data_IF_057702567626
#
_entry.id   IF_057702567626
#
_cell.length_a   1.000
_cell.length_b   1.000
_cell.length_c   1.000
_cell.angle_alpha   90.00
_cell.angle_beta   90.00
_cell.angle_gamma   90.00
#
_symmetry.space_group_name_H-M   'P 1'
#
loop_
_entity.id
_entity.type
_entity.pdbx_description
1 polymer ?
#
# COMPACT_ATOMS: atom_id res chain seq x y z
N UNK A 1 -14.61 -19.56 29.74
CA UNK A 1 -15.50 -18.63 30.07
C UNK A 1 -16.03 -18.04 31.11
N UNK A 2 -15.52 -16.93 31.66
CA UNK A 2 -16.41 -16.06 32.86
C UNK A 2 -16.79 -15.06 32.06
N UNK A 3 -18.22 -14.53 32.58
CA UNK A 3 -18.70 -14.01 32.19
C UNK A 3 -18.01 -12.36 32.43
N UNK A 4 -17.85 -11.62 30.86
CA UNK A 4 -17.19 -10.64 31.20
C UNK A 4 -18.50 -9.46 31.36
N UNK A 5 -18.01 -8.24 32.25
CA UNK A 5 -18.41 -7.03 32.84
C UNK A 5 -18.12 -5.97 31.33
N UNK A 6 -18.88 -5.64 30.64
CA UNK A 6 -18.29 -5.01 29.57
C UNK A 6 -19.01 -3.41 30.38
N UNK A 7 -17.94 -2.27 30.07
CA UNK A 7 -17.99 -1.16 30.22
C UNK A 7 -19.15 -0.86 29.84
N UNK A 8 -19.53 -0.40 28.72
CA UNK A 8 -20.98 -0.08 28.18
C UNK A 8 -22.21 -1.14 27.81
N UNK A 9 -22.83 -0.59 28.17
CA UNK A 9 -24.24 -1.84 27.89
C UNK A 9 -24.68 -1.81 26.22
N UNK A 10 -25.34 -2.84 25.90
CA UNK A 10 -25.64 -2.66 24.23
C UNK A 10 -27.00 -1.55 24.10
N UNK A 11 -27.28 -1.19 25.01
CA UNK A 11 -28.75 0.23 24.49
C UNK A 11 -27.52 1.39 24.68
N UNK A 12 -26.16 1.54 24.75
CA UNK A 12 -25.29 2.48 25.03
C UNK A 12 -24.68 2.62 23.19
N UNK A 13 -24.78 1.38 22.60
CA UNK A 13 -24.01 1.47 21.24
C UNK A 13 -24.87 2.10 20.33
N UNK A 14 -24.11 3.43 19.95
CA UNK A 14 -24.60 4.21 18.69
C UNK A 14 -24.05 3.65 17.18
N UNK A 15 -24.85 3.84 15.99
CA UNK A 15 -24.36 3.81 14.67
C UNK A 15 -23.29 4.86 14.31
N UNK A 16 -22.15 4.44 14.83
CA UNK A 16 -21.03 6.10 14.61
C UNK A 16 -20.71 6.04 13.06
N UNK A 17 -20.87 5.01 12.59
CA UNK A 17 -19.78 4.24 11.03
C UNK A 17 -20.77 3.92 10.38
N UNK A 18 -20.09 3.35 8.96
CA UNK A 18 -20.75 2.29 7.86
C UNK A 18 -20.22 0.62 8.64
N UNK A 19 -20.90 0.32 8.24
CA UNK A 19 -20.23 -1.37 8.35
C UNK A 19 -18.85 -2.05 7.74
N UNK A 20 -18.39 -2.02 8.36
CA UNK A 20 -16.75 -2.07 8.29
C UNK A 20 -16.21 -3.68 8.45
N UNK A 21 -17.16 -4.63 9.44
CA UNK A 21 -17.07 -5.74 9.72
C UNK A 21 -16.35 -5.67 11.52
N UNK A 22 -15.34 -7.00 11.64
CA UNK A 22 -14.99 -7.42 12.79
C UNK A 22 -13.45 -6.75 12.80
N UNK A 23 -12.96 -6.48 14.46
CA UNK A 23 -12.45 -6.20 14.46
C UNK A 23 -11.59 -6.88 15.93
N UNK A 24 -10.45 -6.98 16.44
CA UNK A 24 -10.16 -7.56 17.61
C UNK A 24 -9.83 -6.25 18.70
N UNK A 25 -10.07 -6.24 19.98
CA UNK A 25 -9.72 -5.45 20.62
C UNK A 25 -9.44 -5.83 21.78
N UNK A 26 -8.73 -5.70 23.02
CA UNK A 26 -8.88 -5.88 24.49
C UNK A 26 -9.20 -5.59 25.29
N UNK A 27 -9.78 -6.50 26.38
CA UNK A 27 -10.60 -5.94 27.90
C UNK A 27 -10.30 -4.78 28.12
N UNK A 28 -8.65 -4.61 28.31
CA UNK A 28 -8.70 -3.33 28.78
C UNK A 28 -9.52 -1.86 28.14
N UNK A 29 -10.11 -2.27 26.63
CA UNK A 29 -10.65 -1.36 26.21
C UNK A 29 -11.96 -1.55 26.45
N UNK A 30 -12.46 -2.58 26.04
CA UNK A 30 -13.84 -2.94 26.27
C UNK A 30 -14.78 -4.00 27.93
N UNK A 31 -13.84 -3.69 28.56
CA UNK A 31 -13.83 -3.82 30.17
C UNK A 31 -13.73 -3.39 31.30
N UNK A 32 -12.47 -2.63 31.15
CA UNK A 32 -11.80 -1.53 32.11
C UNK A 32 -12.07 0.09 31.31
N UNK A 33 -12.43 -0.08 29.95
CA UNK A 33 -12.87 1.77 29.81
C UNK A 33 -12.33 2.27 29.43
N UNK A 34 -10.53 1.93 29.38
CA UNK A 34 -9.52 2.45 28.55
C UNK A 34 -9.84 3.02 26.97
N UNK A 35 -9.11 4.44 26.87
CA UNK A 35 -9.08 4.51 25.51
C UNK A 35 -8.44 3.85 24.50
N UNK A 36 -8.64 3.71 23.20
CA UNK A 36 -7.30 2.96 22.11
C UNK A 36 -5.85 3.93 22.63
N UNK A 37 -5.11 3.35 22.92
CA UNK A 37 -3.83 4.16 23.06
C UNK A 37 -2.93 3.37 21.74
N UNK A 38 -3.28 2.18 21.04
CA UNK A 38 -2.74 1.64 19.99
C UNK A 38 -3.48 1.04 19.27
N UNK A 39 -3.28 1.41 17.97
CA UNK A 39 -4.29 0.40 16.80
C UNK A 39 -3.39 0.22 15.79
N UNK A 40 -3.24 -1.02 15.06
CA UNK A 40 -2.99 -0.97 13.72
C UNK A 40 -3.75 -2.37 12.62
N UNK A 41 -3.45 -1.79 11.39
CA UNK A 41 -4.64 -2.54 10.47
C UNK A 41 -3.54 -3.84 9.39
N UNK A 42 -3.76 -5.16 9.95
CA UNK A 42 -3.32 -6.26 9.22
C UNK A 42 -4.39 -6.93 7.86
N UNK A 43 -3.62 -7.24 7.20
CA UNK A 43 -4.33 -8.21 5.89
C UNK A 43 -5.79 -8.62 6.52
N UNK A 44 -6.77 -8.74 6.49
CA UNK A 44 -7.95 -9.18 6.81
C UNK A 44 -8.40 -11.04 6.92
N UNK A 45 -8.09 -11.63 7.45
CA UNK A 45 -8.36 -12.91 7.93
C UNK A 45 -9.58 -13.55 6.88
N UNK A 46 -10.46 -13.07 6.41
CA UNK A 46 -11.73 -13.32 5.64
C UNK A 46 -12.38 -12.23 5.35
N UNK A 47 -13.43 -12.32 4.74
CA UNK A 47 -14.35 -11.12 4.07
C UNK A 47 -15.42 -10.29 5.82
N UNK A 48 -14.79 -10.95 6.62
CA UNK A 48 -16.29 -9.95 7.89
C UNK A 48 -15.03 -9.56 8.49
N UNK A 49 -13.51 -9.29 8.32
CA UNK A 49 -12.70 -9.14 9.04
C UNK A 49 -11.86 -7.49 8.81
N UNK A 50 -12.60 -6.61 9.31
CA UNK A 50 -11.52 -5.21 9.07
C UNK A 50 -10.42 -5.31 8.70
N UNK A 51 -9.74 -6.14 9.48
CA UNK A 51 -7.83 -6.17 9.60
C UNK A 51 -7.80 -5.26 10.80
N UNK A 52 -8.53 -4.77 11.41
CA UNK A 52 -8.25 -3.54 12.96
C UNK A 52 -7.80 -4.48 13.86
N UNK A 53 -6.78 -3.74 14.52
CA UNK A 53 -6.57 -4.68 16.23
C UNK A 53 -6.67 -2.98 17.13
N UNK A 54 -7.43 -3.89 17.96
CA UNK A 54 -6.95 -2.16 19.13
C UNK A 54 -6.85 -2.50 20.44
N UNK A 55 -5.88 -1.89 21.11
CA UNK A 55 -5.00 -1.85 22.09
C UNK A 55 -5.32 -0.61 23.48
N UNK A 56 -4.87 -1.11 24.50
CA UNK A 56 -5.09 0.69 25.38
C UNK A 56 -3.47 0.64 25.62
N UNK A 57 -2.92 0.58 25.03
CA UNK A 57 -1.22 0.26 24.76
C UNK A 57 -0.63 0.17 26.07
N UNK A 58 -1.36 0.03 27.30
CA UNK A 58 -0.32 -0.66 28.87
C UNK A 58 -0.65 -2.02 28.58
N UNK A 59 -0.71 -3.13 27.48
CA UNK A 59 -0.74 -4.07 28.13
C UNK A 59 0.54 -4.83 27.73
N UNK A 60 0.71 -5.85 28.45
CA UNK A 60 2.31 -6.72 28.35
C UNK A 60 1.97 -7.73 27.50
N UNK A 61 3.05 -8.00 27.02
CA UNK A 61 2.89 -9.58 25.67
C UNK A 61 2.66 -10.73 26.98
N UNK A 62 2.47 -10.73 27.96
CA UNK A 62 1.77 -11.95 29.02
C UNK A 62 0.21 -12.03 28.59
N UNK A 63 -0.08 -10.26 28.49
CA UNK A 63 -1.45 -9.77 28.56
C UNK A 63 -2.24 -10.67 27.25
N UNK A 64 -1.50 -10.14 26.35
CA UNK A 64 -1.46 -9.80 24.39
C UNK A 64 -2.23 -11.40 24.26
N UNK A 65 -1.11 -12.44 24.90
CA UNK A 65 -1.03 -13.64 24.41
C UNK A 65 -1.86 -14.82 25.27
N UNK A 66 -2.97 -13.71 26.08
CA UNK A 66 -3.75 -15.25 26.65
C UNK A 66 -4.96 -14.92 25.78
N UNK A 67 -5.86 -15.47 25.14
CA UNK A 67 -6.74 -15.62 24.62
C UNK A 67 -8.37 -15.36 25.27
N UNK A 68 -8.17 -15.40 26.56
CA UNK A 68 -9.52 -14.16 27.55
C UNK A 68 -9.73 -13.41 27.68
N UNK A 69 -8.84 -12.62 27.97
CA UNK A 69 -8.30 -11.08 27.23
C UNK A 69 -8.70 -10.22 26.22
N UNK A 70 -8.89 -10.39 25.11
CA UNK A 70 -9.21 -9.97 23.94
C UNK A 70 -10.50 -10.67 23.22
N UNK A 71 -11.23 -10.43 22.28
CA UNK A 71 -12.30 -11.24 21.47
C UNK A 71 -12.72 -10.24 20.04
N UNK A 72 -13.46 -10.85 19.39
CA UNK A 72 -13.82 -9.92 18.03
C UNK A 72 -15.24 -9.00 18.49
N UNK A 73 -14.92 -7.87 18.02
CA UNK A 73 -16.02 -7.19 18.43
C UNK A 73 -16.37 -6.62 16.85
N UNK A 74 -17.21 -5.60 16.53
CA UNK A 74 -18.30 -4.78 15.34
C UNK A 74 -16.64 -3.90 15.78
N UNK A 75 -16.47 -3.08 14.30
CA UNK A 75 -15.49 -1.90 14.62
C UNK A 75 -16.00 -1.25 15.11
N UNK A 76 -17.69 -0.63 14.83
CA UNK A 76 -18.65 0.34 15.75
C UNK A 76 -18.51 0.22 16.81
N UNK A 77 -18.38 -1.13 17.46
CA UNK A 77 -18.33 -1.09 19.09
C UNK A 77 -17.23 -0.27 19.81
N UNK A 78 -16.33 -0.47 19.12
CA UNK A 78 -14.91 0.25 19.47
C UNK A 78 -14.84 1.90 19.48
N UNK A 79 -15.54 2.27 18.47
CA UNK A 79 -15.76 3.62 17.65
C UNK A 79 -16.77 4.07 18.64
N UNK A 80 -17.72 3.43 19.56
CA UNK A 80 -18.31 4.12 20.61
C UNK A 80 -17.36 4.07 22.20
N UNK A 81 -16.56 3.15 22.07
CA UNK A 81 -15.48 3.30 23.50
C UNK A 81 -14.53 4.56 23.37
N UNK A 82 -14.07 5.00 21.62
CA UNK A 82 -13.17 5.61 21.45
C UNK A 82 -13.50 6.25 20.33
N UNK A 83 -13.87 7.88 19.94
CA UNK A 83 -14.05 8.36 19.09
C UNK A 83 -13.34 8.71 18.43
N UNK A 84 -12.17 8.35 18.49
CA UNK A 84 -10.67 9.28 17.84
C UNK A 84 -10.21 8.45 17.08
N UNK A 85 -11.00 7.45 16.82
CA UNK A 85 -10.27 6.23 16.29
C UNK A 85 -11.36 6.64 14.58
N UNK A 86 -12.13 6.96 15.12
CA UNK A 86 -13.11 7.24 13.68
C UNK A 86 -12.51 7.56 12.27
N UNK A 87 -11.75 8.81 12.76
CA UNK A 87 -10.90 9.46 11.59
C UNK A 87 -10.23 8.79 10.70
N UNK A 88 -9.40 7.83 11.61
CA UNK A 88 -8.35 6.68 11.04
C UNK A 88 -8.94 5.53 10.25
N UNK A 89 -10.00 5.11 10.68
CA UNK A 89 -10.27 3.62 10.52
C UNK A 89 -10.76 3.60 8.94
N UNK A 90 -10.22 4.40 7.85
CA UNK A 90 -10.13 4.22 6.43
C UNK A 90 -8.62 4.09 6.09
N UNK A 91 -7.84 4.33 7.04
CA UNK A 91 -6.28 4.03 6.62
C UNK A 91 -6.12 2.84 5.91
N UNK A 92 -5.31 2.72 5.52
CA UNK A 92 -4.50 1.19 4.38
C UNK A 92 -4.30 0.35 5.45
N UNK A 93 -4.40 -1.07 4.77
CA UNK A 93 -3.54 -2.24 5.78
C UNK A 93 -2.40 -1.81 5.47
N UNK A 94 -1.56 -2.04 6.72
CA UNK A 94 -0.39 -1.78 7.00
C UNK A 94 -0.20 -0.46 8.06
N UNK A 95 -1.41 0.48 8.42
CA UNK A 95 -0.90 1.69 9.07
C UNK A 95 -1.22 1.08 10.41
N UNK A 96 -0.32 2.07 11.12
CA UNK A 96 -0.40 1.83 12.57
C UNK A 96 -0.30 3.21 13.59
N UNK A 97 -0.93 3.34 14.57
CA UNK A 97 -1.42 4.26 15.35
C UNK A 97 -1.01 4.33 16.97
N UNK A 98 -0.38 5.57 17.50
CA UNK A 98 -0.22 5.38 19.22
C UNK A 98 -0.61 6.53 19.60
N UNK A 99 -1.26 6.76 20.78
CA UNK A 99 -1.79 7.79 21.55
C UNK A 99 -0.32 8.55 22.47
N UNK A 100 -0.29 9.63 21.55
CA UNK A 100 0.83 10.38 22.24
C UNK A 100 0.70 10.78 24.07
N UNK A 101 0.91 9.49 24.87
CA UNK A 101 0.54 9.34 26.26
C UNK A 101 -0.62 9.41 26.83
N UNK A 102 -0.88 9.47 27.76
CA UNK A 102 -2.14 9.19 28.51
C UNK A 102 -3.71 9.68 27.85
N UNK A 103 -3.34 11.20 27.69
CA UNK A 103 -4.46 12.29 27.23
C UNK A 103 -4.35 13.10 25.36
N UNK A 104 -3.24 12.30 24.90
CA UNK A 104 -2.39 12.69 23.30
C UNK A 104 -3.98 12.21 22.18
N UNK A 105 -3.51 12.58 21.12
CA UNK A 105 -4.13 12.42 19.98
C UNK A 105 -3.07 11.13 19.49
N UNK A 106 -3.85 10.14 18.80
CA UNK A 106 -3.46 9.43 18.00
C UNK A 106 -2.96 9.35 16.70
N UNK A 107 -1.34 9.55 16.74
CA UNK A 107 -0.31 9.67 15.58
C UNK A 107 0.06 8.31 15.04
N UNK A 108 0.37 8.87 13.90
CA UNK A 108 0.81 7.91 12.91
C UNK A 108 2.32 7.25 13.45
N UNK A 109 2.56 6.37 13.66
CA UNK A 109 3.48 5.57 13.55
C UNK A 109 4.19 4.19 12.72
N UNK A 110 5.17 3.47 12.87
CA UNK A 110 6.04 2.48 12.01
C UNK A 110 4.44 1.36 12.40
N UNK A 111 4.48 0.17 11.12
CA UNK A 111 4.07 -1.09 11.25
C UNK A 111 4.96 -1.53 12.14
N UNK A 112 4.18 -2.47 13.09
CA UNK A 112 4.69 -3.34 13.47
C UNK A 112 5.13 -4.43 12.60
N UNK A 113 4.53 -4.70 11.45
CA UNK A 113 5.20 -6.17 10.61
C UNK A 113 5.68 -5.94 9.20
N UNK A 114 6.42 -6.41 8.83
CA UNK A 114 7.18 -6.02 7.39
C UNK A 114 6.35 -6.27 6.68
N UNK A 115 6.81 -5.50 5.51
CA UNK A 115 6.09 -5.35 4.93
C UNK A 115 5.61 -6.53 3.66
N UNK A 116 6.20 -7.86 3.58
CA UNK A 116 5.62 -8.98 3.28
C UNK A 116 4.83 -9.97 3.67
N UNK A 117 4.27 -9.39 4.80
CA UNK A 117 3.17 -9.66 5.61
C UNK A 117 2.28 -9.14 5.40
N UNK A 118 2.29 -8.02 5.31
CA UNK A 118 1.08 -7.56 4.81
C UNK A 118 0.48 -6.96 3.65
N UNK A 119 1.18 -8.46 2.68
CA UNK A 119 0.75 -8.46 1.37
C UNK A 119 -0.76 -9.05 1.62
N UNK A 120 -1.28 -8.79 0.93
CA UNK A 120 -3.19 -8.82 0.72
C UNK A 120 -3.08 -10.39 -0.06
N UNK A 121 -3.95 -11.31 0.84
CA UNK A 121 -4.24 -13.10 0.17
C UNK A 121 -5.11 -13.27 -0.21
N UNK A 122 -6.07 -12.47 -0.92
CA UNK A 122 -6.93 -12.64 -2.21
C UNK A 122 -6.36 -12.04 -3.29
N UNK A 123 -5.03 -11.50 -3.52
CA UNK A 123 -4.52 -10.96 -4.56
C UNK A 123 -3.46 -12.28 -4.54
N UNK A 124 -3.20 -12.14 -5.94
CA UNK A 124 -1.95 -12.73 -6.42
C UNK A 124 -0.29 -12.66 -5.56
N UNK A 125 0.45 -13.24 -5.24
CA UNK A 125 1.11 -12.17 -5.00
C UNK A 125 2.73 -13.36 -6.10
N UNK A 126 3.35 -12.18 -6.17
CA UNK A 126 4.80 -12.23 -7.42
C UNK A 126 5.98 -12.41 -6.16
N UNK A 127 6.43 -13.72 -6.63
CA UNK A 127 8.05 -14.02 -5.81
C UNK A 127 8.97 -12.67 -6.37
N UNK A 128 10.29 -12.71 -5.76
CA UNK A 128 10.88 -11.84 -6.68
C UNK A 128 11.69 -12.70 -7.57
N UNK A 129 12.54 -12.08 -8.67
CA UNK A 129 12.90 -12.59 -9.66
C UNK A 129 12.18 -11.91 -10.90
N UNK A 130 12.64 -12.91 -12.24
CA UNK A 130 11.97 -12.41 -13.47
C UNK A 130 10.32 -12.43 -13.78
N UNK A 131 9.72 -11.70 -13.89
CA UNK A 131 8.08 -11.61 -14.08
C UNK A 131 8.18 -11.41 -15.34
N UNK A 132 7.21 -12.08 -16.51
CA UNK A 132 6.85 -11.45 -17.74
C UNK A 132 5.68 -10.74 -17.96
N UNK A 133 6.07 -9.47 -17.88
CA UNK A 133 4.81 -8.57 -18.50
C UNK A 133 4.24 -8.75 -20.19
N UNK A 134 4.97 -9.78 -21.04
CA UNK A 134 4.41 -10.32 -21.97
C UNK A 134 5.33 -11.33 -22.66
N UNK A 135 5.38 -12.06 -23.84
CA UNK A 135 6.06 -13.08 -24.37
C UNK A 135 7.27 -12.02 -24.63
N UNK A 136 7.01 -10.62 -24.76
CA UNK A 136 7.95 -9.81 -25.38
C UNK A 136 9.15 -9.35 -24.01
N UNK A 137 8.05 -8.65 -23.34
CA UNK A 137 8.68 -7.77 -22.35
C UNK A 137 9.04 -8.61 -20.94
N UNK A 138 9.70 -8.22 -20.22
CA UNK A 138 9.73 -9.19 -18.47
C UNK A 138 10.78 -7.54 -17.77
N UNK A 139 10.03 -8.18 -16.44
CA UNK A 139 10.29 -6.65 -15.29
C UNK A 139 11.26 -7.79 -14.03
N UNK A 140 12.29 -7.97 -13.65
CA UNK A 140 13.18 -8.12 -12.72
C UNK A 140 12.35 -7.50 -11.71
N UNK A 141 11.85 -8.39 -10.59
CA UNK A 141 11.24 -7.97 -9.21
C UNK A 141 12.13 -8.45 -7.83
N UNK A 142 12.88 -7.00 -7.33
CA UNK A 142 13.54 -7.53 -6.04
C UNK A 142 13.18 -7.88 -5.08
N UNK A 143 11.93 -7.67 -4.87
CA UNK A 143 10.82 -7.85 -3.85
C UNK A 143 9.79 -8.83 -4.38
N UNK A 144 8.92 -9.11 -3.38
CA UNK A 144 7.53 -9.51 -3.32
C UNK A 144 6.29 -8.95 -3.81
N UNK A 145 5.04 -8.66 -3.98
CA UNK A 145 4.70 -7.73 -4.83
C UNK A 145 2.87 -8.32 -4.90
N UNK A 146 1.83 -8.16 -4.68
CA UNK A 146 0.21 -8.06 -4.51
C UNK A 146 0.19 -8.13 -6.07
N UNK A 147 -0.74 -8.35 -7.24
CA UNK A 147 -0.82 -8.18 -8.31
C UNK A 147 -1.97 -8.46 -8.85
N UNK A 148 -2.54 -7.02 -9.52
CA UNK A 148 -4.42 -7.52 -10.16
C UNK A 148 -4.12 -6.32 -11.25
N UNK A 149 -5.07 -7.17 -12.28
CA UNK A 149 -5.49 -6.23 -13.21
C UNK A 149 -6.64 -5.66 -13.61
N UNK A 150 -6.75 -4.18 -14.35
CA UNK A 150 -7.97 -3.30 -14.14
C UNK A 150 -8.67 -3.57 -15.38
N UNK A 151 -9.58 -2.82 -15.25
CA UNK A 151 -10.75 -3.36 -16.51
C UNK A 151 -9.89 -3.06 -17.97
N UNK A 152 -9.27 -2.22 -18.02
CA UNK A 152 -8.61 -1.70 -19.41
C UNK A 152 -7.20 -2.13 -19.69
N UNK A 153 -7.06 -3.14 -18.84
CA UNK A 153 -5.37 -4.02 -19.27
C UNK A 153 -4.46 -3.33 -18.22
N UNK A 154 -4.21 -2.38 -17.57
CA UNK A 154 -3.25 -2.06 -16.67
C UNK A 154 -3.43 -3.01 -15.31
N UNK A 155 -1.69 -3.23 -14.94
CA UNK A 155 -1.82 -3.76 -13.92
C UNK A 155 -0.40 -3.12 -13.26
N UNK A 156 -0.17 -2.43 -12.04
CA UNK A 156 -0.91 -2.61 -11.39
C UNK A 156 -0.53 -3.91 -9.67
N UNK A 157 0.83 -4.01 -9.78
CA UNK A 157 1.54 -4.23 -8.34
C UNK A 157 2.06 -3.19 -7.48
N UNK A 158 1.63 -3.95 -6.09
CA UNK A 158 1.79 -3.17 -5.11
C UNK A 158 2.21 -3.83 -3.96
N UNK A 159 3.11 -3.44 -2.77
CA UNK A 159 3.61 -4.06 -1.55
C UNK A 159 2.89 -2.57 -0.58
N UNK A 160 3.17 -2.66 0.46
CA UNK A 160 3.28 -1.64 1.64
C UNK A 160 4.38 -1.05 1.14
N UNK A 161 4.42 0.73 0.97
CA UNK A 161 5.56 1.73 0.41
C UNK A 161 5.47 2.10 -0.65
N UNK A 162 4.62 1.05 -1.51
CA UNK A 162 5.31 0.84 -3.46
C UNK A 162 4.09 0.82 -4.03
N UNK A 163 3.93 1.25 -5.10
CA UNK A 163 2.76 0.86 -6.14
C UNK A 163 3.40 1.23 -7.70
N UNK A 164 3.26 0.13 -8.53
CA UNK A 164 3.48 0.65 -9.45
C UNK A 164 2.40 0.20 -10.76
N UNK A 165 2.12 0.80 -11.50
CA UNK A 165 1.44 0.98 -12.68
C UNK A 165 2.21 0.76 -13.83
N UNK A 166 1.51 -0.26 -14.26
CA UNK A 166 2.44 -0.86 -15.44
C UNK A 166 1.44 -1.34 -16.72
N UNK A 167 2.05 -0.45 -17.79
CA UNK A 167 1.21 -0.82 -19.27
C UNK A 167 2.80 -0.64 -20.36
N UNK A 168 2.07 -1.69 -21.16
CA UNK A 168 3.01 -2.27 -22.48
C UNK A 168 2.48 -2.11 -23.72
N UNK A 169 3.24 -0.92 -24.30
CA UNK A 169 1.93 -0.58 -25.91
C UNK A 169 3.47 -1.00 -26.88
N UNK A 170 2.91 -0.73 -27.97
CA UNK A 170 3.20 -0.85 -29.20
C UNK A 170 3.69 0.43 -29.74
N UNK A 171 4.28 0.24 -31.27
CA UNK A 171 4.26 1.73 -32.09
C UNK A 171 2.94 2.10 -32.74
N UNK A 172 2.55 2.94 -32.52
CA UNK A 172 1.70 3.53 -33.23
C UNK A 172 1.71 4.09 -34.70
N UNK A 173 0.66 4.41 -35.65
CA UNK A 173 0.97 3.53 -36.96
C UNK A 173 1.59 5.17 -38.05
N UNK A 174 1.46 6.40 -36.82
CA UNK A 174 1.72 7.92 -37.21
C UNK A 174 3.90 7.79 -36.47
N UNK A 175 4.30 6.77 -36.29
CA UNK A 175 5.73 6.84 -35.42
C UNK A 175 6.72 5.79 -36.28
N UNK A 176 7.31 6.06 -36.95
CA UNK A 176 8.60 5.31 -37.50
C UNK A 176 9.34 4.60 -36.25
N UNK A 177 9.49 5.11 -35.38
CA UNK A 177 10.27 4.71 -34.20
C UNK A 177 9.69 4.85 -32.77
N UNK A 178 9.83 3.55 -32.01
CA UNK A 178 9.79 3.85 -30.19
C UNK A 178 10.37 4.99 -29.51
N UNK A 179 11.55 5.06 -30.13
CA UNK A 179 12.49 5.94 -29.20
C UNK A 179 12.75 7.39 -29.73
N UNK A 180 11.71 7.65 -31.29
CA UNK A 180 11.20 8.85 -30.89
C UNK A 180 9.79 9.86 -30.36
N UNK A 181 9.12 8.57 -30.53
CA UNK A 181 7.66 8.70 -29.48
C UNK A 181 7.93 8.64 -28.06
N UNK A 182 8.83 8.01 -27.47
CA UNK A 182 9.41 8.34 -26.08
C UNK A 182 10.00 9.48 -25.98
N UNK A 183 10.35 10.15 -26.47
CA UNK A 183 11.49 11.41 -27.02
C UNK A 183 10.43 12.82 -26.61
N UNK A 184 9.42 12.30 -27.70
CA UNK A 184 7.89 13.10 -27.78
C UNK A 184 7.20 13.14 -26.22
N UNK A 185 6.55 11.71 -26.11
CA UNK A 185 5.80 11.80 -25.17
C UNK A 185 6.78 12.33 -23.87
N UNK A 186 8.01 12.23 -23.44
CA UNK A 186 8.81 12.90 -22.12
C UNK A 186 9.52 14.24 -22.27
N UNK A 187 9.30 14.90 -24.08
CA UNK A 187 9.61 16.43 -23.96
C UNK A 187 8.72 17.12 -23.13
N UNK A 188 7.05 17.01 -22.97
CA UNK A 188 6.36 17.75 -22.99
C UNK A 188 5.73 17.31 -21.32
N UNK A 189 6.10 16.29 -20.55
CA UNK A 189 6.97 15.88 -19.33
C UNK A 189 6.62 17.57 -18.47
N UNK A 190 5.83 17.19 -17.05
CA UNK A 190 5.44 18.29 -16.13
C UNK A 190 6.18 18.98 -15.68
N UNK A 191 6.18 20.38 -16.01
CA UNK A 191 7.52 21.64 -15.74
C UNK A 191 7.84 21.37 -14.19
N UNK A 192 7.65 20.81 -13.11
CA UNK A 192 8.04 20.75 -11.86
C UNK A 192 8.85 19.24 -11.87
N UNK A 193 8.89 18.18 -13.26
CA UNK A 193 9.62 17.25 -13.09
C UNK A 193 11.17 16.86 -13.01
N UNK A 194 11.97 16.42 -12.10
CA UNK A 194 13.01 16.66 -11.91
C UNK A 194 14.02 15.31 -11.76
N UNK A 195 14.88 15.23 -11.83
CA UNK A 195 16.13 13.81 -12.06
C UNK A 195 15.61 12.92 -13.39
N UNK A 196 15.60 14.08 -14.41
CA UNK A 196 15.46 13.38 -16.15
C UNK A 196 16.71 12.58 -16.45
N UNK A 197 16.66 11.38 -16.92
CA UNK A 197 17.78 10.12 -17.27
C UNK A 197 17.39 9.91 -18.59
N UNK A 198 17.88 9.68 -19.29
CA UNK A 198 17.75 9.01 -20.68
C UNK A 198 18.87 8.13 -21.22
N UNK A 199 18.91 6.85 -21.10
CA UNK A 199 19.93 5.89 -20.87
C UNK A 199 19.56 5.02 -22.15
N UNK A 200 20.55 4.79 -23.02
CA UNK A 200 20.38 3.67 -24.80
C UNK A 200 21.67 2.82 -23.97
N UNK A 201 21.13 1.74 -23.84
CA UNK A 201 21.36 0.60 -23.66
C UNK A 201 21.31 -0.91 -24.52
N UNK A 202 22.49 -0.39 -25.48
CA UNK A 202 22.56 -1.38 -26.70
C UNK A 202 20.70 -1.24 -27.27
N UNK A 203 20.05 -2.41 -27.27
CA UNK A 203 18.91 -2.34 -28.07
C UNK A 203 17.96 -1.20 -26.98
N UNK A 204 17.64 -1.31 -26.46
CA UNK A 204 16.89 -0.26 -25.53
C UNK A 204 17.02 0.96 -25.04
N UNK A 205 16.01 1.79 -25.47
CA UNK A 205 16.31 3.19 -25.26
C UNK A 205 15.59 3.68 -23.58
N UNK A 206 16.25 3.98 -22.64
CA UNK A 206 15.12 4.03 -21.35
C UNK A 206 14.88 5.52 -21.04
N UNK A 207 13.85 6.22 -20.59
CA UNK A 207 14.11 7.00 -19.94
C UNK A 207 13.14 7.18 -18.73
N UNK A 208 13.57 7.62 -17.49
CA UNK A 208 12.68 8.42 -16.67
C UNK A 208 13.15 9.74 -16.05
N UNK A 209 12.21 10.09 -15.04
CA UNK A 209 11.85 11.21 -14.36
C UNK A 209 11.25 10.91 -13.10
N UNK A 210 11.38 12.28 -12.33
CA UNK A 210 10.58 12.50 -10.62
C UNK A 210 9.91 13.21 -11.27
N UNK A 211 8.48 12.75 -9.95
CA UNK A 211 7.70 14.07 -9.83
C UNK A 211 7.39 14.07 -8.17
N UNK A 212 6.76 14.87 -7.50
CA UNK A 212 5.88 14.87 -6.29
C UNK A 212 4.77 15.33 -6.37
N UNK A 213 3.49 14.37 -6.45
CA UNK A 213 2.12 14.83 -6.64
C UNK A 213 1.81 15.37 -5.80
N UNK A 214 0.52 16.38 -5.30
CA UNK A 214 0.08 16.59 -4.16
C UNK A 214 -1.58 15.60 -4.41
N UNK A 215 -1.50 14.85 -3.43
CA UNK A 215 -2.63 13.77 -3.35
C UNK A 215 -3.59 14.31 -2.09
N UNK A 216 -4.28 15.18 -2.30
CA UNK A 216 -5.50 14.98 -1.33
C UNK A 216 -4.71 16.47 -0.18
N UNK A 217 -3.32 16.93 -0.57
CA UNK A 217 -2.46 17.60 0.33
C UNK A 217 -1.54 16.57 1.20
N UNK A 218 -1.57 15.44 0.65
CA UNK A 218 -0.40 14.25 1.24
C UNK A 218 0.46 14.56 0.20
N UNK A 219 1.66 14.61 -0.10
CA UNK A 219 2.96 14.72 -1.14
C UNK A 219 3.32 13.18 -1.44
N UNK A 220 2.81 12.58 -2.43
CA UNK A 220 3.31 11.21 -3.12
C UNK A 220 4.52 11.36 -3.96
N UNK A 221 5.57 10.62 -3.52
CA UNK A 221 6.60 10.80 -4.90
C UNK A 221 6.29 9.63 -5.72
N UNK A 222 6.99 10.01 -6.68
CA UNK A 222 6.77 9.38 -7.91
C UNK A 222 8.13 9.27 -8.82
N UNK A 223 8.33 8.10 -9.67
CA UNK A 223 9.36 7.55 -10.77
C UNK A 223 8.48 7.79 -11.84
N UNK A 224 8.11 7.70 -12.83
CA UNK A 224 7.75 7.41 -14.10
C UNK A 224 8.65 7.36 -15.43
N UNK A 225 9.08 6.09 -15.59
CA UNK A 225 9.77 5.02 -16.44
C UNK A 225 8.95 4.75 -17.78
N UNK A 226 9.94 4.98 -18.74
CA UNK A 226 10.12 4.16 -20.02
C UNK A 226 11.48 3.44 -20.60
N UNK A 227 10.25 2.62 -21.13
CA UNK A 227 11.62 1.35 -21.67
C UNK A 227 11.21 0.62 -22.79
N UNK A 228 11.97 1.24 -24.30
CA UNK A 228 11.71 1.36 -25.23
C UNK A 228 12.48 0.16 -25.78
N UNK A 229 12.44 -0.69 -27.05
CA UNK A 229 13.19 -1.71 -27.48
C UNK A 229 12.09 -1.06 -29.27
N UNK A 230 13.14 -2.02 -30.07
CA UNK A 230 12.39 -2.00 -32.28
C UNK A 230 11.16 -1.21 -32.12
N UNK A 231 10.05 -2.27 -31.76
CA UNK A 231 8.52 -2.09 -32.11
C UNK A 231 7.34 -1.85 -31.12
N UNK A 232 7.90 -1.42 -29.62
CA UNK A 232 7.33 -1.43 -28.49
C UNK A 232 7.82 -0.54 -27.08
N UNK A 233 7.04 -0.12 -26.51
CA UNK A 233 7.21 0.14 -25.08
C UNK A 233 6.84 -0.15 -23.63
N UNK A 234 7.46 -0.41 -22.22
CA UNK A 234 6.62 -0.51 -21.18
C UNK A 234 6.94 1.12 -20.72
N UNK A 235 5.65 1.16 -20.36
CA UNK A 235 5.42 2.40 -19.30
C UNK A 235 5.16 2.31 -17.91
N UNK A 236 5.76 2.65 -16.99
CA UNK A 236 5.60 2.32 -15.61
C UNK A 236 5.36 3.45 -14.62
N UNK A 237 4.11 3.80 -14.07
CA UNK A 237 4.03 4.82 -13.22
C UNK A 237 4.31 4.40 -11.76
N UNK A 238 5.89 4.65 -10.85
CA UNK A 238 5.95 4.06 -9.71
C UNK A 238 5.68 5.16 -8.67
N UNK A 239 4.93 4.89 -7.44
CA UNK A 239 4.12 5.98 -6.88
C UNK A 239 5.05 4.80 -5.25
N UNK A 240 6.07 5.88 -4.42
CA UNK A 240 6.30 5.30 -2.96
C UNK A 240 6.20 6.49 -2.00
N UNK A 241 6.29 5.70 -0.80
CA UNK A 241 5.31 6.41 0.27
C UNK A 241 6.83 7.48 0.54
N UNK A 242 8.14 6.83 0.95
CA UNK A 242 9.49 7.68 1.30
C UNK A 242 10.42 7.93 0.03
N UNK A 243 11.03 9.04 0.07
CA UNK A 243 11.56 9.49 -0.44
C UNK A 243 12.71 8.77 -1.45
N UNK A 244 13.32 7.66 -0.48
CA UNK A 244 14.40 6.75 -0.07
C UNK A 244 13.99 5.23 -1.00
N UNK A 245 13.21 5.22 -1.21
CA UNK A 245 12.70 3.92 -1.85
C UNK A 245 12.44 3.93 -3.63
N UNK A 246 13.23 5.31 -4.05
CA UNK A 246 13.52 5.78 -5.36
C UNK A 246 14.61 4.76 -5.63
N UNK A 247 15.29 4.45 -4.70
CA UNK A 247 16.55 3.14 -5.17
C UNK A 247 16.23 1.88 -5.73
N UNK A 248 15.03 1.56 -5.03
CA UNK A 248 14.17 0.36 -5.78
C UNK A 248 13.52 0.64 -6.86
N UNK A 249 12.63 1.70 -6.80
CA UNK A 249 12.02 1.83 -8.50
C UNK A 249 12.83 1.99 -9.25
N UNK A 250 14.26 2.84 -9.06
CA UNK A 250 15.22 2.26 -10.12
C UNK A 250 15.48 1.33 -10.67
N UNK A 251 15.59 0.02 -9.36
CA UNK A 251 16.27 -1.02 -9.75
C UNK A 251 15.21 -1.69 -10.38
N UNK A 252 13.58 -1.95 -10.19
CA UNK A 252 12.54 -2.56 -10.92
C UNK A 252 13.15 -1.77 -12.22
N UNK A 253 12.73 -0.09 -12.82
CA UNK A 253 13.10 0.11 -14.21
C UNK A 253 14.31 -0.10 -14.90
N UNK A 254 15.50 -0.86 -14.29
CA UNK A 254 16.79 -1.04 -14.99
C UNK A 254 16.24 -2.65 -15.00
N UNK A 255 15.77 -3.03 -13.90
CA UNK A 255 15.21 -4.65 -14.39
C UNK A 255 13.98 -5.12 -15.87
N UNK A 256 13.37 -3.56 -16.18
CA UNK A 256 12.87 -4.04 -17.55
C UNK A 256 13.89 -4.46 -18.74
N UNK A 257 13.52 -5.97 -19.18
CA UNK A 257 14.14 -6.68 -20.54
C UNK A 257 13.17 -6.79 -21.51
N UNK A 258 13.78 -6.99 -22.98
CA UNK A 258 12.70 -7.43 -24.19
C UNK A 258 13.88 -8.66 -24.41
N UNK A 259 12.81 -8.89 -25.02
CA UNK A 259 13.29 -10.48 -26.31
C UNK A 259 13.83 -10.14 -27.91
N UNK A 260 13.44 -8.86 -27.77
CA UNK A 260 13.21 -8.50 -29.48
C UNK A 260 15.08 -8.84 -29.58
N UNK A 261 14.81 -9.35 -31.12
CA UNK A 261 15.69 -9.87 -31.94
C UNK A 261 16.66 -9.25 -32.59
#
# INVERSE_FOLDING_TARGET
MTEKKFRLAADQIESLIEPMGGCIATDRITVDGQPVGYMYREPPSNPDDSGWRFFAGDESDDYVNDADNLEVYDVNTIANYDREVIPLLDSPIGSAFAREGDEGELIAVESPFEADELLHPDFPILEPGVFALTDRWSLDLPLRFNKRLEEDGQMVLWRPGVTIYASVWGIPEDYDSSFELLRDLTRDRDPDAFDYQELKEGKLLRIAYRLVEDHDGVDVHALYCFVADADGYVHLSIYFDAPEDVDLAKSIWQGIASSAP
#
